data_IF_964302369913
#
_entry.id   IF_964302369913
#
_cell.length_a   1.000
_cell.length_b   1.000
_cell.length_c   1.000
_cell.angle_alpha   90.00
_cell.angle_beta   90.00
_cell.angle_gamma   90.00
#
_symmetry.space_group_name_H-M   'P 1'
#
loop_
_entity.id
_entity.type
_entity.pdbx_description
1 polymer ?
#
# COMPACT_ATOMS: atom_id res chain seq x y z
N UNK A 1 1.59 -12.16 13.26
CA UNK A 1 2.70 -12.83 12.66
C UNK A 1 4.11 -11.74 12.07
N UNK A 2 3.45 -10.80 11.49
CA UNK A 2 5.32 -10.08 10.86
C UNK A 2 5.85 -9.51 12.43
N UNK A 3 6.73 -10.35 12.58
CA UNK A 3 8.08 -10.32 13.97
C UNK A 3 9.27 -9.19 13.05
N UNK A 4 9.58 -9.43 12.20
CA UNK A 4 10.64 -8.55 11.35
C UNK A 4 9.93 -8.81 9.89
N UNK A 5 10.69 -7.64 9.31
CA UNK A 5 10.90 -7.56 7.95
C UNK A 5 12.01 -6.59 7.23
N UNK A 6 12.46 -7.30 6.12
CA UNK A 6 13.33 -6.41 5.38
C UNK A 6 13.25 -5.66 4.08
N UNK A 7 13.58 -4.75 4.03
CA UNK A 7 13.71 -3.84 3.34
C UNK A 7 14.35 -3.61 1.92
N UNK A 8 14.05 -3.97 0.69
CA UNK A 8 14.65 -3.46 -0.31
C UNK A 8 13.83 -3.67 -1.56
N UNK A 9 15.14 -3.67 -2.94
CA UNK A 9 13.63 -3.46 -4.01
C UNK A 9 14.24 -4.58 -5.24
N UNK A 10 13.56 -4.65 -6.41
CA UNK A 10 13.64 -6.14 -6.81
C UNK A 10 12.50 -5.62 -8.08
N UNK A 11 13.80 -6.21 -9.63
CA UNK A 11 12.16 -6.10 -10.69
C UNK A 11 12.02 -7.81 -10.66
N UNK A 12 10.72 -7.93 -10.38
CA UNK A 12 10.00 -9.24 -10.70
C UNK A 12 10.55 -10.15 -11.96
N UNK A 13 10.83 -11.50 -11.31
CA UNK A 13 11.10 -12.65 -12.27
C UNK A 13 12.38 -12.17 -12.73
N UNK A 14 13.32 -12.27 -11.89
CA UNK A 14 14.71 -12.05 -11.56
C UNK A 14 15.22 -12.79 -10.86
N UNK A 15 16.92 -12.73 -10.92
CA UNK A 15 17.80 -13.49 -9.58
C UNK A 15 17.64 -11.98 -8.68
N UNK A 16 17.72 -12.69 -7.16
CA UNK A 16 18.15 -11.51 -6.07
C UNK A 16 18.86 -10.58 -6.18
N UNK A 17 18.01 -9.35 -6.61
CA UNK A 17 19.19 -8.00 -7.15
C UNK A 17 19.30 -7.13 -5.55
N UNK A 18 18.54 -7.30 -4.37
CA UNK A 18 18.82 -6.91 -3.23
C UNK A 18 19.03 -4.75 -3.48
N UNK A 19 18.20 -4.45 -4.39
CA UNK A 19 18.33 -3.30 -4.93
C UNK A 19 18.11 -2.57 -3.02
N UNK A 20 18.37 -1.59 -3.26
CA UNK A 20 18.75 -0.16 -2.37
C UNK A 20 16.77 0.41 -2.61
N UNK A 21 16.36 0.03 -0.92
CA UNK A 21 14.77 0.18 -1.00
C UNK A 21 14.29 1.76 -1.56
N UNK A 22 13.36 1.35 -2.03
CA UNK A 22 12.38 2.11 -3.34
C UNK A 22 13.21 2.72 -4.31
N UNK A 23 14.38 2.26 -4.74
CA UNK A 23 15.01 2.18 -6.24
C UNK A 23 13.91 2.19 -7.23
N UNK A 24 14.05 1.17 -7.62
CA UNK A 24 12.96 0.57 -8.72
C UNK A 24 11.59 0.68 -8.62
N UNK A 25 10.90 0.58 -7.52
CA UNK A 25 9.37 0.96 -7.52
C UNK A 25 8.78 1.60 -6.42
N UNK A 26 9.13 2.68 -6.57
CA UNK A 26 8.66 3.64 -5.52
C UNK A 26 7.13 4.02 -5.08
N UNK A 27 6.24 3.25 -6.23
CA UNK A 27 4.98 3.35 -5.67
C UNK A 27 4.40 2.07 -4.91
N UNK A 28 5.16 0.50 -5.05
CA UNK A 28 4.93 -0.31 -4.15
C UNK A 28 5.29 -0.16 -2.70
N UNK A 29 6.85 0.64 -2.59
CA UNK A 29 7.32 0.60 -1.54
C UNK A 29 6.64 2.00 -0.90
N UNK A 30 5.49 3.18 -1.26
CA UNK A 30 4.83 3.83 -1.00
C UNK A 30 3.82 2.95 0.08
N UNK A 31 2.99 2.05 -0.65
CA UNK A 31 1.97 1.58 -0.29
C UNK A 31 2.40 0.45 1.01
N UNK A 32 3.53 -0.18 1.27
CA UNK A 32 3.93 -0.58 1.84
C UNK A 32 4.38 0.03 3.29
N UNK A 33 5.20 1.75 3.35
CA UNK A 33 5.26 1.94 4.17
C UNK A 33 4.43 3.29 4.93
N UNK A 34 3.13 3.29 4.20
CA UNK A 34 2.03 3.64 4.64
C UNK A 34 1.22 2.37 5.06
N UNK A 35 0.90 1.69 4.83
CA UNK A 35 0.49 0.21 5.80
C UNK A 35 1.22 -0.12 6.96
N UNK A 36 2.91 -0.03 7.18
CA UNK A 36 3.77 -0.05 8.29
C UNK A 36 3.39 1.18 9.41
N UNK A 37 3.30 2.06 8.62
CA UNK A 37 3.05 3.24 9.64
C UNK A 37 1.70 3.57 10.04
N UNK A 38 0.85 3.00 9.29
CA UNK A 38 -0.94 3.48 9.62
C UNK A 38 -0.81 2.45 10.59
N UNK A 39 -0.78 0.89 10.41
CA UNK A 39 -1.27 -0.01 11.54
C UNK A 39 0.30 -0.26 12.90
N UNK A 40 0.59 1.02 12.79
CA UNK A 40 1.67 1.60 14.21
C UNK A 40 2.69 0.25 14.17
N UNK A 41 3.40 -0.68 13.11
CA UNK A 41 4.33 -1.29 13.21
C UNK A 41 5.23 -1.09 13.79
N UNK A 42 6.08 -1.67 15.12
CA UNK A 42 6.53 -1.11 16.15
C UNK A 42 8.00 -1.82 16.27
N UNK A 43 8.42 -2.85 15.15
CA UNK A 43 9.37 -3.56 15.02
C UNK A 43 10.53 -2.82 14.11
N UNK A 44 11.97 -3.06 13.99
CA UNK A 44 12.95 -2.61 13.19
C UNK A 44 12.40 -2.41 11.68
N UNK A 45 12.77 -1.14 10.80
CA UNK A 45 12.60 -0.89 9.58
C UNK A 45 14.75 -1.17 9.14
N UNK A 46 14.87 -2.84 9.04
CA UNK A 46 16.09 -3.26 8.43
C UNK A 46 15.98 -3.36 7.13
N UNK A 47 17.32 -2.72 6.33
CA UNK A 47 17.74 -2.76 5.21
C UNK A 47 18.46 -4.24 4.79
N UNK A 48 17.62 -5.00 4.21
CA UNK A 48 18.41 -5.83 3.66
C UNK A 48 19.18 -5.88 2.44
N UNK A 49 19.64 -5.16 1.89
CA UNK A 49 20.29 -4.89 0.42
C UNK A 49 21.78 -4.87 0.38
N UNK A 50 21.75 -4.45 -1.03
CA UNK A 50 23.56 -4.35 -1.16
C UNK A 50 23.18 -3.01 -2.09
N UNK A 51 24.44 -2.01 -1.82
CA UNK A 51 25.00 -1.47 -2.91
C UNK A 51 25.38 -1.90 -4.28
N UNK A 52 25.40 -0.97 -5.01
CA UNK A 52 25.61 -1.57 -6.53
C UNK A 52 27.04 -2.13 -6.42
N UNK A 53 27.53 -2.98 -7.37
CA UNK A 53 28.71 -3.50 -7.00
C UNK A 53 30.10 -2.57 -7.85
N UNK A 54 29.07 -1.57 -8.59
CA UNK A 54 30.07 -0.73 -9.38
C UNK A 54 30.67 0.70 -8.33
N UNK A 55 30.15 0.74 -7.11
CA UNK A 55 29.83 1.17 -6.21
C UNK A 55 31.69 1.50 -5.45
N UNK A 56 32.49 2.86 -5.21
CA UNK A 56 33.36 2.40 -4.03
C UNK A 56 32.70 2.85 -2.83
N UNK A 57 33.64 3.18 -1.38
CA UNK A 57 33.39 3.02 -0.48
C UNK A 57 32.56 3.94 0.11
N UNK A 58 32.89 5.28 -0.55
CA UNK A 58 31.41 6.56 -0.12
C UNK A 58 30.54 6.52 -1.22
N UNK A 59 29.88 5.47 -2.02
CA UNK A 59 28.87 5.14 -2.89
C UNK A 59 27.99 3.94 -1.97
N UNK A 60 29.27 3.16 -1.42
CA UNK A 60 29.01 2.90 0.48
C UNK A 60 27.61 3.24 0.94
N UNK A 61 28.08 4.15 1.52
CA UNK A 61 27.64 5.26 2.14
C UNK A 61 26.25 6.18 1.85
N UNK A 62 25.98 6.26 0.81
CA UNK A 62 25.56 7.07 -0.10
C UNK A 62 24.02 5.84 -0.15
N UNK A 63 24.29 5.00 -0.17
CA UNK A 63 23.48 3.55 -0.37
C UNK A 63 22.40 3.27 1.13
N UNK A 64 23.87 3.56 1.69
CA UNK A 64 22.71 3.04 3.35
C UNK A 64 22.08 4.42 3.98
N UNK A 65 22.59 5.79 3.55
CA UNK A 65 21.53 6.92 3.84
C UNK A 65 20.35 6.71 2.91
N UNK A 66 20.79 6.58 1.15
CA UNK A 66 19.38 6.28 0.60
C UNK A 66 18.27 5.44 0.90
N UNK A 67 18.59 4.42 1.75
CA UNK A 67 17.38 3.29 2.06
C UNK A 67 16.81 4.24 3.01
N UNK A 68 17.23 5.18 4.27
CA UNK A 68 16.64 4.85 5.11
C UNK A 68 16.15 6.96 4.86
N UNK A 69 16.61 7.73 3.87
CA UNK A 69 16.18 8.74 3.55
C UNK A 69 14.80 8.31 2.31
N UNK A 70 14.91 7.79 1.88
CA UNK A 70 13.72 6.62 0.79
C UNK A 70 12.36 6.66 1.83
N UNK A 71 12.83 5.95 2.88
CA UNK A 71 11.41 5.38 3.93
C UNK A 71 10.95 6.26 4.79
N UNK A 72 11.57 7.41 4.86
CA UNK A 72 12.02 8.96 5.90
C UNK A 72 10.48 9.66 4.56
N UNK A 73 10.84 10.01 3.59
CA UNK A 73 10.21 10.70 2.54
C UNK A 73 8.93 10.25 2.08
N UNK A 74 8.45 8.83 1.93
CA UNK A 74 7.53 8.02 1.85
C UNK A 74 6.43 8.00 3.03
N UNK A 75 7.20 8.15 4.16
CA UNK A 75 6.44 8.28 5.37
C UNK A 75 5.76 9.36 5.91
N UNK A 76 6.28 10.42 5.00
CA UNK A 76 5.83 11.86 5.00
C UNK A 76 4.71 11.90 4.23
N UNK A 77 4.96 11.29 3.33
CA UNK A 77 3.97 11.02 1.90
C UNK A 77 2.63 10.17 2.44
N UNK A 78 2.85 9.16 3.14
CA UNK A 78 1.69 8.71 3.49
C UNK A 78 0.94 9.51 4.35
N UNK A 79 1.54 10.29 5.77
CA UNK A 79 1.23 11.59 6.36
C UNK A 79 0.11 12.17 5.20
N UNK A 80 1.02 12.87 4.55
CA UNK A 80 0.05 13.89 3.19
C UNK A 80 -1.24 13.06 2.89
N UNK A 81 -0.95 11.45 2.52
CA UNK A 81 -1.84 11.18 1.64
C UNK A 81 -3.29 11.14 2.52
N UNK A 82 -3.12 10.83 4.08
CA UNK A 82 -4.10 10.33 4.79
C UNK A 82 -4.65 11.94 5.22
N UNK A 83 -3.61 13.03 5.21
CA UNK A 83 -4.84 14.23 5.18
C UNK A 83 -4.80 15.12 4.27
N UNK A 84 -5.18 14.43 3.30
CA UNK A 84 -5.91 15.18 1.74
C UNK A 84 -6.82 14.91 1.93
N UNK A 85 -8.31 15.70 2.01
CA UNK A 85 -9.20 15.75 1.75
C UNK A 85 -10.08 15.10 0.26
N UNK A 86 -9.48 15.33 -0.95
CA UNK A 86 -9.85 14.64 -1.95
C UNK A 86 -9.39 13.18 -2.46
N UNK A 87 -8.32 12.53 -1.72
CA UNK A 87 -8.13 11.35 -1.29
C UNK A 87 -8.71 10.68 -0.43
N UNK A 88 -9.08 11.42 0.65
CA UNK A 88 -10.23 9.98 1.88
C UNK A 88 -11.30 10.61 1.36
N UNK A 89 -12.11 11.20 0.93
CA UNK A 89 -13.08 11.33 0.26
C UNK A 89 -13.45 10.35 -0.83
N UNK A 90 -12.69 10.22 -1.57
CA UNK A 90 -13.00 9.11 -2.42
C UNK A 90 -12.61 7.52 -2.16
N UNK A 91 -11.57 7.34 -0.96
CA UNK A 91 -11.34 6.35 -0.33
C UNK A 91 -12.74 5.94 0.34
N UNK A 92 -13.55 7.36 1.40
CA UNK A 92 -14.42 7.00 2.18
C UNK A 92 -15.91 6.81 1.07
N UNK A 93 -15.72 7.23 -0.30
CA UNK A 93 -16.32 6.89 -1.34
C UNK A 93 -16.88 5.42 -2.05
N UNK A 94 -15.90 5.02 -1.81
CA UNK A 94 -15.30 3.33 -2.49
C UNK A 94 -15.89 2.16 -1.36
N UNK A 95 -15.26 2.70 -0.07
CA UNK A 95 -15.65 2.24 0.63
C UNK A 95 -16.89 1.77 1.60
N UNK A 96 -17.84 2.52 1.25
CA UNK A 96 -19.24 2.94 1.36
C UNK A 96 -19.55 1.55 1.35
N UNK A 97 -19.96 1.57 2.97
CA UNK A 97 -21.38 -0.01 3.00
C UNK A 97 -22.95 0.51 3.85
N UNK A 98 -23.42 -0.25 2.99
CA UNK A 98 -25.19 0.83 3.48
C UNK A 98 -25.74 -0.45 4.77
N UNK A 99 -24.39 -1.38 5.13
CA UNK A 99 -24.75 -2.65 6.77
C UNK A 99 -25.48 -3.76 5.69
N UNK A 100 -26.53 -3.56 4.61
CA UNK A 100 -27.24 -4.51 4.44
C UNK A 100 -26.62 -5.88 4.38
N UNK A 101 -25.64 -5.92 3.86
CA UNK A 101 -24.70 -7.37 4.27
C UNK A 101 -24.10 -7.50 5.47
N UNK A 102 -24.48 -7.07 6.74
CA UNK A 102 -23.64 -7.41 7.93
C UNK A 102 -24.47 -8.29 8.63
N UNK A 103 -25.42 -8.58 8.37
CA UNK A 103 -26.11 -10.00 8.74
C UNK A 103 -25.48 -11.51 8.44
N UNK A 104 -24.77 -11.09 7.25
CA UNK A 104 -23.71 -12.61 6.99
C UNK A 104 -22.25 -12.54 7.33
N UNK A 105 -22.12 -11.40 8.04
CA UNK A 105 -20.80 -11.75 8.43
C UNK A 105 -20.46 -12.60 9.85
N UNK A 106 -19.22 -12.43 10.23
CA UNK A 106 -19.15 -13.34 11.65
C UNK A 106 -19.04 -15.00 11.12
N UNK A 107 -19.39 -15.37 12.44
CA UNK A 107 -19.02 -16.95 12.46
C UNK A 107 -19.76 -17.74 11.27
N UNK A 108 -19.25 -18.82 10.56
CA UNK A 108 -20.07 -19.47 10.14
C UNK A 108 -21.44 -20.28 10.56
N UNK A 109 -22.54 -20.13 9.94
CA UNK A 109 -23.58 -20.96 10.18
C UNK A 109 -24.40 -21.70 8.67
N UNK A 110 -24.98 -22.87 8.38
CA UNK A 110 -25.31 -23.67 7.52
C UNK A 110 -26.63 -22.45 7.12
N UNK A 111 -27.20 -22.25 8.32
CA UNK A 111 -28.42 -20.82 7.94
C UNK A 111 -27.87 -19.32 7.19
N UNK A 112 -26.74 -18.97 7.54
CA UNK A 112 -26.09 -18.20 7.33
C UNK A 112 -25.98 -18.07 5.60
N UNK A 113 -25.40 -19.41 5.17
CA UNK A 113 -24.65 -19.64 4.04
C UNK A 113 -26.17 -19.75 2.92
N UNK A 114 -26.97 -20.22 3.42
CA UNK A 114 -28.23 -20.51 2.73
C UNK A 114 -29.32 -19.19 2.52
N UNK A 115 -29.29 -18.96 3.52
CA UNK A 115 -29.74 -17.04 3.52
C UNK A 115 -28.68 -16.31 2.77
N UNK A 116 -27.49 -16.05 2.25
CA UNK A 116 -26.60 -15.63 1.38
C UNK A 116 -26.78 -15.88 -0.10
N UNK A 117 -27.16 -17.13 0.09
CA UNK A 117 -27.12 -17.78 -1.36
C UNK A 117 -28.34 -17.62 -1.77
N UNK A 118 -29.89 -17.49 -1.01
CA UNK A 118 -31.09 -17.08 -1.81
C UNK A 118 -31.03 -15.20 -1.87
N UNK A 119 -29.86 -14.96 -1.11
CA UNK A 119 -30.17 -13.13 -1.59
C UNK A 119 -30.67 -12.87 -3.08
N UNK A 120 -31.09 -11.69 -3.82
CA UNK A 120 -31.09 -11.37 -4.60
C UNK A 120 -30.41 -10.22 -4.88
N UNK A 121 -29.34 -10.65 -5.47
CA UNK A 121 -28.09 -9.47 -6.42
C UNK A 121 -28.58 -9.06 -7.49
N UNK A 122 -28.85 -7.88 -7.48
CA UNK A 122 -29.04 -6.80 -8.90
C UNK A 122 -28.09 -6.31 -9.27
N UNK A 123 -27.27 -7.79 -10.35
CA UNK A 123 -25.98 -7.59 -10.70
C UNK A 123 -25.53 -6.22 -11.71
N UNK A 124 -26.67 -5.66 -12.41
CA UNK A 124 -26.90 -4.44 -13.14
C UNK A 124 -26.78 -3.18 -12.47
N UNK A 125 -26.94 -3.03 -11.50
CA UNK A 125 -26.98 -1.97 -10.26
C UNK A 125 -25.75 -2.26 -9.80
N UNK A 126 -24.93 -3.48 -9.10
CA UNK A 126 -23.88 -3.29 -9.06
C UNK A 126 -22.70 -2.80 -9.83
N UNK A 127 -22.90 -3.93 -11.20
CA UNK A 127 -22.04 -3.31 -11.88
C UNK A 127 -22.18 -1.36 -12.44
N UNK A 128 -23.44 -1.48 -12.10
CA UNK A 128 -23.05 0.40 -12.77
C UNK A 128 -22.50 1.00 -11.87
N UNK A 129 -21.81 1.04 -10.69
CA UNK A 129 -20.98 1.64 -9.99
C UNK A 129 -19.82 1.39 -10.19
N UNK A 130 -19.25 3.05 -10.65
CA UNK A 130 -17.65 3.12 -11.45
C UNK A 130 -17.10 3.32 -9.61
N UNK A 131 -16.13 3.03 -9.36
CA UNK A 131 -15.26 2.51 -8.42
C UNK A 131 -13.73 3.33 -8.12
N UNK A 132 -13.53 4.41 -9.82
CA UNK A 132 -12.64 6.26 -9.27
C UNK A 132 -11.62 5.35 -9.31
N UNK A 133 -11.04 4.30 -9.10
CA UNK A 133 -9.70 3.47 -8.82
C UNK A 133 -8.52 4.68 -9.97
N UNK A 134 -8.75 4.92 -10.86
CA UNK A 134 -7.89 5.57 -11.82
C UNK A 134 -7.68 7.13 -11.11
N UNK A 135 -8.54 7.46 -10.66
CA UNK A 135 -8.92 9.31 -10.28
C UNK A 135 -8.16 8.63 -8.88
N UNK A 136 -8.32 7.78 -7.97
CA UNK A 136 -7.86 7.97 -6.81
C UNK A 136 -5.67 7.38 -7.09
N UNK A 137 -5.82 6.81 -7.90
CA UNK A 137 -4.58 6.25 -8.87
C UNK A 137 -3.75 7.47 -8.87
N UNK A 138 -3.99 8.63 -9.71
CA UNK A 138 -3.43 9.90 -10.02
C UNK A 138 -3.16 10.58 -9.21
N UNK A 139 -4.11 11.11 -8.01
CA UNK A 139 -4.01 11.23 -6.94
C UNK A 139 -2.99 11.17 -5.77
N UNK A 140 -3.00 10.27 -5.91
CA UNK A 140 -1.72 9.12 -5.12
C UNK A 140 -0.33 9.79 -6.13
N UNK A 141 0.00 9.46 -7.22
CA UNK A 141 0.75 10.10 -7.96
C UNK A 141 1.15 11.08 -8.14
N UNK A 142 0.65 12.20 -7.85
CA UNK A 142 0.49 13.93 -8.00
C UNK A 142 1.18 14.06 -6.49
N UNK A 143 0.48 13.46 -5.64
CA UNK A 143 1.28 13.38 -3.90
C UNK A 143 2.66 12.98 -4.38
N UNK A 144 2.96 12.11 -4.90
CA UNK A 144 4.14 11.50 -4.73
C UNK A 144 5.27 11.80 -5.50
N UNK A 145 4.73 12.95 -6.42
CA UNK A 145 5.96 13.65 -7.30
C UNK A 145 5.88 15.15 -6.70
N UNK A 146 5.00 15.85 -5.86
CA UNK A 146 4.89 16.58 -5.38
C UNK A 146 4.42 17.91 -5.99
N UNK A 147 3.42 17.51 -7.15
CA UNK A 147 2.09 17.93 -7.25
C UNK A 147 0.89 18.44 -6.76
N UNK A 148 1.41 18.02 -5.17
CA UNK A 148 -0.05 18.00 -4.55
C UNK A 148 0.51 18.63 -3.16
#
# INVERSE_FOLDING_TARGET
KLFHIDLNDQYPGRYDQDLRFGSRDLKAAFFLVKFLEDVGYAGSRHFDAHAYRTEDFDGVKDFARGCMRTYLMLKEKAKQWNADKEIQSLVSEINADDGVMNSFFGKYSAAKAAALKAQPLDRVAIASRGLKYERLDQLTIDLLLGSR
#
